data_IF_940636259138
#
_entry.id   IF_940636259138
#
_cell.length_a   1.000
_cell.length_b   1.000
_cell.length_c   1.000
_cell.angle_alpha   90.00
_cell.angle_beta   90.00
_cell.angle_gamma   90.00
#
_symmetry.space_group_name_H-M   'P 1'
#
loop_
_entity.id
_entity.type
_entity.pdbx_description
1 polymer ?
#
# COMPACT_ATOMS: atom_id res chain seq x y z
N UNK A 1 -13.13 -21.56 3.95
CA UNK A 1 -14.55 -21.43 3.05
C UNK A 1 -14.76 -20.00 2.60
N UNK A 2 -15.18 -20.07 0.98
CA UNK A 2 -15.70 -18.85 0.39
C UNK A 2 -16.75 -18.27 1.29
N UNK A 3 -17.12 -17.16 0.94
CA UNK A 3 -18.08 -15.91 1.47
C UNK A 3 -19.64 -16.01 1.12
N UNK A 4 -20.53 -16.34 1.07
CA UNK A 4 -21.64 -16.44 0.87
C UNK A 4 -22.46 -15.74 0.04
N UNK A 5 -22.32 -14.06 0.65
CA UNK A 5 -22.69 -13.16 -0.10
C UNK A 5 -22.24 -13.22 -1.97
N UNK A 6 -21.27 -13.40 -1.72
CA UNK A 6 -20.44 -13.43 -3.52
C UNK A 6 -21.31 -14.66 -4.30
N UNK A 7 -21.85 -15.74 -3.70
CA UNK A 7 -22.67 -16.92 -4.53
C UNK A 7 -23.91 -16.34 -5.11
N UNK A 8 -23.94 -17.31 -6.43
CA UNK A 8 -25.09 -17.06 -6.96
C UNK A 8 -26.18 -18.31 -6.19
N UNK A 9 -25.93 -18.81 -5.36
CA UNK A 9 -26.19 -19.19 -4.12
C UNK A 9 -26.22 -19.42 -3.23
N UNK A 10 -26.13 -18.83 -2.30
CA UNK A 10 -25.58 -18.82 -0.63
C UNK A 10 -25.97 -20.38 0.29
N UNK A 11 -26.98 -21.01 -0.41
CA UNK A 11 -26.98 -21.99 1.00
C UNK A 11 -26.48 -23.32 0.18
N UNK A 12 -25.99 -23.27 -0.84
CA UNK A 12 -25.00 -24.51 -0.96
C UNK A 12 -23.87 -24.25 -1.14
N UNK A 13 -23.16 -24.82 -0.19
CA UNK A 13 -21.64 -24.65 -0.11
C UNK A 13 -20.67 -24.82 -1.58
N UNK A 14 -21.18 -25.93 -1.95
CA UNK A 14 -20.49 -26.61 -3.30
C UNK A 14 -20.30 -25.30 -4.77
N UNK A 15 -21.86 -24.35 -4.66
CA UNK A 15 -21.68 -23.55 -5.64
C UNK A 15 -20.60 -22.25 -5.09
N UNK A 16 -20.68 -21.62 -4.09
CA UNK A 16 -19.54 -20.77 -4.17
C UNK A 16 -17.65 -21.24 -4.02
N UNK A 17 -17.85 -22.55 -3.53
CA UNK A 17 -16.40 -22.97 -4.14
C UNK A 17 -16.30 -23.04 -5.49
N UNK A 18 -17.13 -23.71 -6.09
CA UNK A 18 -16.91 -23.32 -7.60
C UNK A 18 -16.68 -22.40 -8.43
N UNK A 19 -17.67 -21.45 -7.90
CA UNK A 19 -17.57 -20.31 -8.35
C UNK A 19 -16.66 -19.45 -8.59
N UNK A 20 -15.91 -19.26 -7.04
CA UNK A 20 -14.73 -18.87 -6.89
C UNK A 20 -13.56 -19.31 -7.72
N UNK A 21 -13.55 -20.68 -7.47
CA UNK A 21 -12.45 -21.23 -8.26
C UNK A 21 -12.41 -21.06 -9.84
N UNK A 22 -13.78 -20.72 -10.68
CA UNK A 22 -14.24 -20.70 -12.06
C UNK A 22 -13.84 -19.20 -12.12
N UNK A 23 -13.79 -18.15 -11.26
CA UNK A 23 -13.45 -16.72 -11.22
C UNK A 23 -11.79 -16.74 -11.50
N UNK A 24 -10.76 -17.31 -10.30
CA UNK A 24 -9.55 -17.37 -10.85
C UNK A 24 -8.90 -18.20 -11.70
N UNK A 25 -10.08 -19.24 -12.10
CA UNK A 25 -9.34 -19.68 -13.34
C UNK A 25 -9.33 -18.72 -14.55
N UNK A 26 -10.36 -18.09 -14.42
CA UNK A 26 -10.93 -17.14 -15.44
C UNK A 26 -9.36 -16.30 -15.79
N UNK A 27 -8.99 -15.52 -14.64
CA UNK A 27 -7.89 -14.59 -14.21
C UNK A 27 -6.93 -14.97 -14.63
N UNK A 28 -6.52 -16.57 -14.42
CA UNK A 28 -5.02 -17.25 -14.35
C UNK A 28 -4.78 -17.40 -16.23
N UNK A 29 -6.37 -17.56 -16.90
CA UNK A 29 -6.56 -18.45 -18.49
C UNK A 29 -5.73 -16.93 -19.42
N UNK A 30 -6.55 -15.51 -18.79
CA UNK A 30 -5.99 -14.13 -18.69
C UNK A 30 -4.68 -13.61 -18.84
N UNK A 31 -3.40 -14.57 -17.45
CA UNK A 31 -2.32 -14.26 -17.98
C UNK A 31 -2.67 -13.05 -16.14
N UNK A 32 -3.20 -13.21 -15.38
CA UNK A 32 -3.57 -12.15 -14.74
C UNK A 32 -3.54 -12.88 -13.38
N UNK A 33 -2.11 -12.80 -12.58
CA UNK A 33 -2.56 -13.35 -10.89
C UNK A 33 -3.81 -12.68 -10.11
N UNK A 34 -4.32 -13.84 -9.37
CA UNK A 34 -5.34 -13.53 -8.09
C UNK A 34 -4.59 -13.54 -6.76
N UNK A 35 -4.89 -12.20 -5.81
CA UNK A 35 -3.64 -12.32 -4.55
C UNK A 35 -5.37 -12.03 -3.63
N UNK A 36 -5.47 -12.91 -2.52
CA UNK A 36 -6.79 -12.72 -1.69
C UNK A 36 -5.74 -12.26 -0.36
N UNK A 37 -6.62 -11.16 0.01
CA UNK A 37 -6.82 -10.55 1.42
C UNK A 37 -6.91 -11.31 2.46
N UNK A 38 -6.77 -11.58 3.50
CA UNK A 38 -6.80 -12.92 4.68
C UNK A 38 -6.64 -11.84 5.84
N UNK A 39 -7.69 -12.48 6.81
CA UNK A 39 -8.03 -11.72 7.94
C UNK A 39 -7.50 -12.66 9.15
N UNK A 40 -6.11 -13.19 9.77
CA UNK A 40 -5.67 -13.79 10.81
C UNK A 40 -5.44 -13.25 12.12
N UNK A 41 -5.81 -11.66 12.17
CA UNK A 41 -5.15 -10.95 13.03
C UNK A 41 -6.37 -11.18 14.61
N UNK A 42 -7.39 -11.00 14.33
CA UNK A 42 -8.62 -10.99 14.95
C UNK A 42 -10.05 -11.58 14.68
N UNK A 43 -10.75 -11.89 15.47
CA UNK A 43 -11.92 -12.33 15.38
C UNK A 43 -12.83 -10.99 15.95
N UNK A 44 -14.38 -11.06 15.52
CA UNK A 44 -15.06 -10.04 15.79
C UNK A 44 -15.38 -10.38 17.38
N UNK A 45 -15.26 -11.27 18.13
CA UNK A 45 -15.37 -11.16 20.07
C UNK A 45 -14.80 -12.83 19.87
N UNK A 46 -14.18 -13.16 21.13
CA UNK A 46 -13.82 -14.68 21.66
C UNK A 46 -15.09 -15.06 21.73
N UNK A 47 -15.83 -14.73 22.28
CA UNK A 47 -16.91 -15.69 22.72
C UNK A 47 -17.88 -16.07 21.43
N UNK A 48 -18.06 -17.41 21.69
CA UNK A 48 -19.36 -18.39 20.30
C UNK A 48 -17.77 -18.62 19.59
N UNK A 49 -16.63 -18.67 19.34
CA UNK A 49 -16.18 -18.60 18.13
C UNK A 49 -15.51 -20.60 18.30
N UNK A 50 -15.57 -20.79 17.27
CA UNK A 50 -15.15 -22.08 16.73
C UNK A 50 -13.49 -22.45 17.82
N UNK A 51 -12.58 -21.54 17.99
CA UNK A 51 -11.33 -21.50 18.58
C UNK A 51 -11.56 -21.70 20.08
N UNK A 52 -12.62 -20.71 20.92
CA UNK A 52 -13.15 -20.97 22.10
C UNK A 52 -13.80 -21.66 22.59
N UNK A 53 -14.61 -22.90 21.59
CA UNK A 53 -15.54 -23.96 21.70
C UNK A 53 -14.46 -25.11 21.96
N UNK A 54 -13.48 -25.21 20.89
CA UNK A 54 -12.35 -26.33 20.74
C UNK A 54 -11.61 -26.01 21.97
N UNK A 55 -11.11 -24.99 22.85
CA UNK A 55 -9.59 -24.93 23.57
C UNK A 55 -9.65 -23.60 24.02
N UNK A 56 -10.63 -23.52 25.35
CA UNK A 56 -10.85 -22.12 25.68
C UNK A 56 -9.54 -21.13 26.35
N UNK A 57 -9.66 -19.98 25.77
CA UNK A 57 -8.61 -19.23 26.39
C UNK A 57 -6.82 -19.33 25.66
N UNK A 58 -6.53 -20.37 24.55
CA UNK A 58 -5.98 -20.75 23.81
C UNK A 58 -5.20 -20.01 22.68
N UNK A 59 -6.46 -19.64 21.66
CA UNK A 59 -6.37 -18.97 20.48
C UNK A 59 -6.00 -17.32 20.61
N UNK A 60 -6.78 -16.98 21.97
CA UNK A 60 -6.97 -15.41 21.85
C UNK A 60 -5.49 -14.87 22.48
N UNK A 61 -5.04 -13.72 22.27
CA UNK A 61 -4.59 -12.50 23.51
C UNK A 61 -5.29 -11.98 24.57
N UNK A 62 -4.69 -12.26 25.69
CA UNK A 62 -5.24 -11.28 26.50
C UNK A 62 -5.60 -9.94 26.63
N UNK A 63 -4.65 -9.21 25.74
CA UNK A 63 -5.23 -7.47 25.30
C UNK A 63 -5.35 -7.87 23.64
N UNK A 64 -5.81 -6.70 23.54
CA UNK A 64 -6.06 -6.17 21.95
C UNK A 64 -5.72 -5.26 21.33
N UNK A 65 -5.26 -5.20 20.46
CA UNK A 65 -4.62 -4.26 19.30
C UNK A 65 -5.15 -3.57 18.39
N UNK A 66 -6.00 -4.77 17.69
CA UNK A 66 -6.55 -4.95 16.12
C UNK A 66 -7.65 -3.20 16.11
N UNK A 67 -8.61 -3.29 17.55
CA UNK A 67 -9.65 -2.56 17.66
C UNK A 67 -10.69 -2.54 16.58
N UNK A 68 -10.63 -4.28 16.60
CA UNK A 68 -11.93 -4.85 15.66
C UNK A 68 -12.25 -6.28 16.47
N UNK A 69 -11.96 -6.27 17.64
CA UNK A 69 -12.68 -7.28 18.38
C UNK A 69 -11.50 -8.13 19.27
N UNK A 70 -11.16 -9.30 19.50
CA UNK A 70 -9.70 -9.79 20.48
C UNK A 70 -9.11 -10.39 19.25
N UNK A 71 -7.42 -10.09 19.48
CA UNK A 71 -6.32 -10.38 18.46
C UNK A 71 -6.06 -12.30 18.68
N UNK A 72 -5.48 -12.47 17.73
CA UNK A 72 -5.21 -13.78 17.51
C UNK A 72 -3.99 -13.87 17.89
N UNK A 73 -3.95 -15.28 18.81
CA UNK A 73 -2.26 -15.46 19.58
C UNK A 73 -1.52 -16.50 18.31
N UNK A 74 -1.01 -15.51 17.20
CA UNK A 74 -0.35 -16.24 16.40
C UNK A 74 1.19 -16.99 16.73
N UNK A 75 1.51 -16.57 17.73
CA UNK A 75 2.73 -16.97 18.24
C UNK A 75 2.90 -18.05 19.35
N UNK A 76 1.58 -19.13 19.13
CA UNK A 76 1.13 -19.79 19.45
C UNK A 76 1.10 -21.21 18.77
N UNK A 77 1.57 -22.81 18.86
CA UNK A 77 2.12 -23.44 18.15
C UNK A 77 0.76 -23.82 17.37
N UNK A 78 -0.67 -24.17 18.02
CA UNK A 78 -1.37 -24.57 17.13
C UNK A 78 -2.29 -23.36 16.24
N UNK A 79 -2.11 -22.31 16.64
CA UNK A 79 -2.55 -20.61 16.03
C UNK A 79 -1.85 -20.76 14.63
N UNK A 80 -0.21 -20.93 14.64
CA UNK A 80 0.62 -20.50 13.70
C UNK A 80 -0.04 -21.54 12.79
N UNK A 81 -0.45 -23.24 13.23
CA UNK A 81 -0.36 -23.60 12.41
C UNK A 81 -1.58 -23.71 11.74
N UNK A 82 -2.79 -23.64 12.64
CA UNK A 82 -3.65 -23.07 11.56
C UNK A 82 -3.72 -21.80 10.43
N UNK A 83 -3.04 -20.98 11.03
CA UNK A 83 -2.30 -20.06 9.63
C UNK A 83 -2.05 -20.56 8.44
N UNK A 84 -0.67 -21.26 8.75
CA UNK A 84 -0.35 -21.84 7.60
C UNK A 84 -0.91 -22.83 6.74
N UNK A 85 -1.74 -23.78 7.50
CA UNK A 85 -2.90 -25.36 6.80
C UNK A 85 -3.41 -24.23 6.13
N UNK A 86 -4.40 -23.13 6.59
CA UNK A 86 -5.53 -22.04 6.24
C UNK A 86 -4.88 -22.17 4.56
N UNK A 87 -3.49 -20.83 5.18
CA UNK A 87 -3.05 -20.35 3.63
C UNK A 87 -2.77 -21.44 2.35
N UNK A 88 -2.50 -22.22 2.90
CA UNK A 88 -1.50 -23.45 2.34
C UNK A 88 -2.82 -24.64 1.09
N UNK A 89 -3.72 -24.20 2.34
CA UNK A 89 -5.03 -24.53 1.55
C UNK A 89 -5.91 -24.14 0.58
N UNK A 90 -5.60 -22.32 0.69
CA UNK A 90 -6.33 -20.99 -0.26
C UNK A 90 -5.24 -21.65 -1.11
N UNK A 91 -4.12 -21.69 -1.20
CA UNK A 91 -2.92 -21.88 -2.43
C UNK A 91 -3.56 -23.05 -3.32
N UNK A 92 -3.00 -24.19 -2.93
CA UNK A 92 -3.36 -25.99 -3.55
C UNK A 92 -4.63 -25.89 -3.73
N UNK A 93 -6.35 -24.91 -3.38
CA UNK A 93 -7.10 -25.92 -3.39
C UNK A 93 -7.69 -25.07 -4.60
N UNK A 94 -7.34 -23.33 -5.12
CA UNK A 94 -7.84 -21.86 -5.38
C UNK A 94 -6.87 -21.52 -5.91
N UNK A 95 -5.76 -22.15 -6.07
CA UNK A 95 -4.48 -21.55 -7.48
C UNK A 95 -4.77 -19.99 -7.14
N UNK A 96 -4.66 -19.70 -5.85
CA UNK A 96 -4.13 -17.94 -5.76
C UNK A 96 -2.80 -17.55 -5.88
N UNK A 97 -2.32 -16.88 -6.67
CA UNK A 97 -0.87 -16.40 -7.10
C UNK A 97 -0.48 -14.88 -5.59
N UNK A 98 -1.14 -15.03 -4.60
CA UNK A 98 -0.41 -14.04 -3.53
C UNK A 98 -1.45 -13.79 -2.38
N UNK A 99 -0.60 -13.40 -0.99
CA UNK A 99 -1.91 -13.14 -0.01
C UNK A 99 -1.27 -12.00 0.56
N UNK A 100 -2.08 -10.75 1.20
CA UNK A 100 -2.47 -10.02 1.16
C UNK A 100 -2.38 -9.83 2.38
N UNK A 101 -2.14 -9.87 3.96
CA UNK A 101 -2.14 -10.11 5.16
C UNK A 101 -2.75 -8.86 6.10
N UNK A 102 -3.90 -8.58 5.98
CA UNK A 102 -4.71 -7.77 7.28
C UNK A 102 -3.96 -7.69 8.23
N UNK A 103 -3.77 -6.20 8.45
CA UNK A 103 -3.17 -6.03 9.86
C UNK A 103 -1.98 -7.16 10.12
N UNK A 104 -1.08 -7.39 9.71
CA UNK A 104 0.24 -8.71 9.28
C UNK A 104 1.24 -8.18 10.84
N UNK A 105 1.12 -6.76 10.89
CA UNK A 105 2.34 -6.28 12.03
C UNK A 105 1.17 -6.65 13.57
N UNK A 106 0.20 -7.20 13.52
CA UNK A 106 -0.08 -8.07 14.88
C UNK A 106 0.29 -9.78 14.86
N UNK A 107 0.73 -9.95 13.58
CA UNK A 107 1.23 -11.26 13.71
C UNK A 107 2.92 -11.63 13.71
N UNK A 108 3.26 -12.34 14.39
CA UNK A 108 4.84 -12.97 15.15
C UNK A 108 5.64 -13.03 13.70
N UNK A 109 6.70 -12.94 13.43
CA UNK A 109 7.93 -13.21 12.38
C UNK A 109 7.84 -14.47 12.23
N UNK A 110 8.12 -15.65 13.61
CA UNK A 110 8.01 -16.51 13.33
C UNK A 110 6.42 -17.36 12.35
N UNK A 111 5.39 -17.28 12.76
CA UNK A 111 4.57 -17.26 11.67
C UNK A 111 4.26 -16.82 10.26
N UNK A 112 4.89 -15.79 10.02
CA UNK A 112 4.86 -15.39 8.57
C UNK A 112 6.20 -15.89 7.62
N UNK A 113 7.18 -16.43 8.78
CA UNK A 113 8.31 -16.64 8.05
C UNK A 113 7.46 -18.32 7.56
N UNK A 114 7.27 -19.07 8.57
CA UNK A 114 6.39 -20.49 8.39
C UNK A 114 5.34 -20.04 7.42
N UNK A 115 4.77 -19.07 6.94
CA UNK A 115 3.75 -19.49 6.13
C UNK A 115 4.47 -19.05 4.75
N UNK A 116 5.34 -18.36 4.68
CA UNK A 116 6.54 -18.24 4.16
C UNK A 116 7.06 -19.41 2.96
N UNK A 117 7.41 -19.56 3.85
CA UNK A 117 8.18 -21.14 3.45
C UNK A 117 7.50 -22.50 3.40
N UNK A 118 6.05 -22.63 3.82
CA UNK A 118 5.45 -23.52 3.23
C UNK A 118 4.86 -23.28 1.51
N UNK A 119 4.34 -21.48 1.69
CA UNK A 119 4.38 -21.14 0.05
C UNK A 119 5.28 -21.47 -1.14
N UNK A 120 6.19 -21.46 -0.42
CA UNK A 120 7.50 -21.50 -1.56
C UNK A 120 7.60 -23.11 -2.17
N UNK A 121 7.21 -23.94 -1.26
CA UNK A 121 7.18 -25.51 -1.36
C UNK A 121 6.03 -25.81 -2.10
N UNK A 122 5.28 -24.99 -2.70
CA UNK A 122 4.06 -25.19 -3.88
C UNK A 122 4.19 -24.05 -4.95
N UNK A 123 4.68 -22.56 -4.71
CA UNK A 123 5.24 -21.79 -5.86
C UNK A 123 5.80 -20.84 -5.60
N UNK A 124 6.89 -20.80 -5.70
CA UNK A 124 7.93 -19.86 -5.01
C UNK A 124 7.76 -18.14 -5.49
N UNK A 125 6.77 -18.46 -6.77
CA UNK A 125 6.54 -17.18 -7.10
C UNK A 125 4.77 -16.77 -6.58
N UNK A 126 4.38 -17.00 -5.64
CA UNK A 126 3.11 -16.65 -5.08
C UNK A 126 3.63 -15.48 -4.29
N UNK A 127 3.26 -14.29 -4.43
CA UNK A 127 3.67 -12.74 -3.70
C UNK A 127 2.82 -13.22 -2.00
N UNK A 128 3.65 -12.53 -1.16
CA UNK A 128 3.44 -12.24 0.35
C UNK A 128 3.54 -11.09 0.70
N UNK A 129 2.34 -10.24 1.39
CA UNK A 129 2.66 -8.64 1.92
C UNK A 129 1.77 -8.42 2.80
N UNK A 130 1.69 -7.29 3.36
CA UNK A 130 0.77 -7.01 4.18
C UNK A 130 1.06 -5.63 5.27
N UNK A 131 -0.53 -5.65 5.88
CA UNK A 131 0.15 -4.14 6.32
C UNK A 131 0.98 -4.65 7.87
N UNK A 132 2.42 -3.90 8.00
CA UNK A 132 3.22 -4.13 8.98
C UNK A 132 2.86 -2.32 9.88
N UNK A 133 2.01 -2.61 10.15
CA UNK A 133 1.40 -1.43 11.03
C UNK A 133 2.07 -1.97 12.51
N UNK A 134 2.87 -0.56 13.29
CA UNK A 134 2.89 -1.14 14.34
C UNK A 134 2.11 -0.85 15.66
N UNK A 135 1.61 -1.82 15.84
CA UNK A 135 -0.23 -1.88 17.07
C UNK A 135 0.25 -2.34 17.92
N UNK A 136 1.06 -3.31 18.09
CA UNK A 136 1.18 -4.56 19.29
C UNK A 136 2.09 -3.95 20.20
N UNK A 137 0.79 -3.48 21.45
CA UNK A 137 1.79 -2.83 22.82
C UNK A 137 2.17 -3.93 23.73
N UNK A 138 2.57 -4.84 23.67
CA UNK A 138 2.86 -6.12 24.24
C UNK A 138 1.68 -6.64 25.36
N UNK A 139 1.78 -7.87 25.53
CA UNK A 139 0.90 -9.09 26.52
C UNK A 139 1.58 -9.92 27.50
N UNK A 140 1.08 -9.76 28.31
CA UNK A 140 2.11 -10.05 29.41
C UNK A 140 1.95 -11.84 29.44
N UNK A 141 1.18 -12.49 29.39
CA UNK A 141 1.12 -13.73 28.84
C UNK A 141 1.64 -14.33 27.46
N UNK A 142 2.13 -13.52 26.57
CA UNK A 142 2.23 -13.65 24.88
C UNK A 142 3.61 -14.16 24.91
N UNK A 143 4.62 -13.90 26.04
CA UNK A 143 6.13 -14.26 26.12
C UNK A 143 6.94 -13.67 24.78
N UNK A 144 6.20 -12.84 23.82
CA UNK A 144 6.67 -11.92 23.09
C UNK A 144 6.62 -10.52 23.08
N UNK A 145 7.68 -9.93 22.00
CA UNK A 145 7.55 -8.16 22.18
C UNK A 145 7.38 -7.93 21.09
N UNK A 146 7.30 -6.32 20.87
CA UNK A 146 7.25 -5.77 19.39
C UNK A 146 7.97 -5.73 18.38
N UNK A 147 9.42 -6.37 19.09
CA UNK A 147 10.37 -6.95 18.27
C UNK A 147 10.24 -8.26 17.55
N UNK A 148 9.04 -9.00 17.62
CA UNK A 148 8.40 -10.47 17.66
C UNK A 148 7.55 -10.67 16.27
N UNK A 149 7.07 -9.24 16.17
CA UNK A 149 5.80 -8.83 15.87
C UNK A 149 6.29 -8.58 13.80
N UNK A 150 5.70 -8.65 12.54
CA UNK A 150 5.40 -8.59 11.43
C UNK A 150 5.66 -7.36 11.07
N UNK A 151 6.07 -6.23 11.57
CA UNK A 151 5.85 -4.73 11.03
C UNK A 151 7.06 -4.39 10.41
N UNK A 152 6.38 -3.47 9.36
CA UNK A 152 7.36 -2.78 8.65
C UNK A 152 9.32 -2.53 8.78
N UNK A 153 9.43 -2.14 9.98
CA UNK A 153 10.48 -1.93 10.59
C UNK A 153 11.02 -3.51 10.97
N UNK A 154 10.62 -4.74 10.89
CA UNK A 154 10.83 -6.12 11.62
C UNK A 154 10.95 -7.06 10.31
N UNK A 155 10.24 -7.09 9.46
CA UNK A 155 10.46 -7.89 8.14
C UNK A 155 11.57 -8.30 7.47
N UNK A 156 12.63 -7.17 7.74
CA UNK A 156 13.68 -7.51 7.21
C UNK A 156 14.61 -8.51 8.02
N UNK A 157 14.36 -9.11 9.45
CA UNK A 157 14.47 -9.96 10.11
C UNK A 157 14.43 -11.18 9.66
N UNK A 158 13.65 -11.14 8.47
CA UNK A 158 12.72 -12.62 7.77
C UNK A 158 13.96 -13.16 6.55
N UNK A 159 14.89 -11.89 6.26
CA UNK A 159 15.65 -12.44 5.81
C UNK A 159 15.44 -13.21 4.35
N UNK A 160 16.05 -14.33 3.84
CA UNK A 160 15.17 -14.99 2.31
C UNK A 160 14.27 -15.20 2.46
N UNK A 161 13.12 -15.39 3.44
CA UNK A 161 11.79 -15.72 3.53
C UNK A 161 11.08 -14.30 3.24
N UNK A 162 11.05 -14.06 1.85
CA UNK A 162 10.42 -12.69 1.28
C UNK A 162 9.07 -12.28 1.32
N UNK A 163 9.40 -11.31 2.35
CA UNK A 163 7.49 -10.91 2.92
C UNK A 163 7.28 -9.35 2.81
N UNK A 164 6.68 -8.53 1.94
CA UNK A 164 6.28 -7.61 1.50
C UNK A 164 5.48 -6.12 2.94
N UNK A 165 5.55 -5.14 2.94
CA UNK A 165 4.54 -4.13 3.79
C UNK A 165 4.43 -3.11 2.39
N UNK A 166 2.84 -2.41 2.57
CA UNK A 166 2.62 -1.38 2.19
C UNK A 166 3.95 -0.01 3.05
N UNK A 167 4.32 0.66 1.74
CA UNK A 167 4.49 1.76 2.59
C UNK A 167 4.12 2.82 2.91
N UNK A 168 3.07 3.30 3.73
CA UNK A 168 2.56 4.79 4.69
C UNK A 168 3.92 5.71 4.18
N UNK A 169 4.99 5.24 4.29
CA UNK A 169 6.14 6.28 4.20
C UNK A 169 5.89 7.17 2.95
N UNK A 170 5.94 6.45 1.49
CA UNK A 170 5.67 6.70 0.53
C UNK A 170 4.18 7.45 0.19
N UNK A 171 3.41 6.89 0.64
CA UNK A 171 1.70 7.44 0.84
C UNK A 171 1.84 8.78 0.95
N UNK A 172 2.23 8.82 2.26
CA UNK A 172 2.26 10.14 2.77
C UNK A 172 3.28 11.14 2.38
N UNK A 173 4.49 10.81 1.94
CA UNK A 173 5.03 11.39 1.36
C UNK A 173 4.60 12.23 -0.06
N UNK A 174 3.77 10.95 -0.70
CA UNK A 174 3.50 11.73 -2.38
C UNK A 174 2.04 12.27 -1.92
N UNK A 175 1.04 12.12 -1.21
CA UNK A 175 -0.10 12.57 -0.99
C UNK A 175 -0.51 13.37 0.10
N UNK A 176 0.35 13.23 1.09
CA UNK A 176 -0.25 14.08 2.21
C UNK A 176 -0.55 12.30 3.55
N UNK A 177 -0.29 13.43 4.51
CA UNK A 177 -1.08 12.68 5.71
C UNK A 177 -2.63 12.06 5.55
N UNK A 178 -3.31 10.66 5.66
CA UNK A 178 -4.09 10.38 5.60
C UNK A 178 -4.53 10.36 7.16
N UNK A 179 -4.72 11.26 8.13
CA UNK A 179 -5.21 11.52 9.10
C UNK A 179 -5.16 13.60 9.19
N UNK A 180 -6.34 13.48 9.32
CA UNK A 180 -6.34 15.06 9.58
C UNK A 180 -5.76 15.34 11.29
N UNK A 181 -5.56 16.63 10.96
CA UNK A 181 -5.37 17.36 12.26
C UNK A 181 -6.12 17.74 13.36
N UNK A 182 -6.34 17.82 14.25
CA UNK A 182 -7.24 18.73 15.43
C UNK A 182 -8.78 19.59 14.65
N UNK A 183 -8.05 19.97 14.20
CA UNK A 183 -9.22 21.14 13.46
C UNK A 183 -9.63 20.86 11.90
N UNK A 184 -9.67 18.94 11.51
CA UNK A 184 -10.06 18.34 10.35
C UNK A 184 -9.80 18.43 9.29
N UNK A 185 -8.32 18.92 9.39
CA UNK A 185 -7.58 19.17 7.43
C UNK A 185 -6.59 18.32 7.57
N UNK A 186 -6.64 17.86 6.03
CA UNK A 186 -5.51 16.52 5.95
C UNK A 186 -4.26 17.98 5.52
N UNK A 187 -2.89 16.50 5.56
CA UNK A 187 -1.88 17.44 5.30
C UNK A 187 -1.43 17.13 3.45
N UNK A 188 -1.10 17.94 2.83
CA UNK A 188 -0.68 18.22 1.82
C UNK A 188 0.98 16.94 1.66
N UNK A 189 1.02 16.81 0.73
CA UNK A 189 1.90 16.07 -0.05
C UNK A 189 3.34 16.68 -0.76
N UNK A 190 4.02 16.18 -1.45
CA UNK A 190 5.05 16.24 -2.21
C UNK A 190 4.60 16.48 -3.76
N UNK A 191 3.53 16.06 -4.19
CA UNK A 191 2.90 16.03 -5.33
C UNK A 191 2.24 17.93 -5.55
N UNK A 192 1.21 17.79 -4.31
CA UNK A 192 0.93 19.04 -4.14
C UNK A 192 1.49 20.47 -3.65
N UNK A 193 2.85 20.38 -4.08
CA UNK A 193 3.98 21.15 -3.71
C UNK A 193 4.17 21.34 -2.00
N UNK A 194 4.32 20.37 -1.27
CA UNK A 194 4.61 20.48 0.25
C UNK A 194 5.86 19.69 0.25
N UNK A 195 6.62 20.51 -0.12
CA UNK A 195 8.42 19.33 0.01
C UNK A 195 9.32 19.85 0.89
N UNK A 196 8.78 20.52 2.07
CA UNK A 196 9.67 20.71 3.30
C UNK A 196 9.07 20.39 4.31
N UNK A 197 7.53 19.57 4.81
CA UNK A 197 6.54 19.23 5.87
C UNK A 197 4.94 20.00 5.35
N UNK A 198 4.14 19.44 5.49
CA UNK A 198 3.37 20.34 6.54
C UNK A 198 3.14 20.26 7.69
N UNK A 199 2.11 21.67 8.41
CA UNK A 199 2.43 21.72 9.93
C UNK A 199 1.74 20.81 10.67
N UNK A 200 2.02 20.60 11.74
CA UNK A 200 1.89 19.62 12.77
C UNK A 200 1.08 20.48 13.62
N UNK A 201 -0.35 20.58 14.37
CA UNK A 201 -1.23 21.41 15.19
C UNK A 201 -0.76 22.34 16.00
N UNK A 202 0.68 22.30 16.62
CA UNK A 202 1.35 22.91 17.59
C UNK A 202 1.50 24.54 16.76
N UNK A 203 1.43 24.78 15.92
CA UNK A 203 1.89 25.83 15.34
C UNK A 203 3.77 25.74 15.32
N UNK A 204 4.82 25.09 15.69
CA UNK A 204 6.22 24.27 15.62
C UNK A 204 6.03 23.52 14.43
N UNK A 205 7.48 23.89 13.90
CA UNK A 205 7.72 22.69 12.97
C UNK A 205 8.26 21.02 13.52
N UNK A 206 7.79 20.51 14.19
CA UNK A 206 8.27 19.06 14.52
C UNK A 206 8.65 18.50 12.85
N UNK A 207 10.01 18.86 12.78
CA UNK A 207 10.75 18.27 11.38
C UNK A 207 11.55 18.85 11.60
N UNK A 208 13.01 18.05 12.24
CA UNK A 208 14.58 18.02 11.68
C UNK A 208 14.06 18.18 10.20
N UNK A 209 14.85 19.36 9.49
CA UNK A 209 14.45 18.97 7.56
C UNK A 209 14.45 18.33 6.97
N UNK A 210 13.70 18.42 5.81
CA UNK A 210 13.61 17.05 4.56
C UNK A 210 12.51 15.88 4.85
N UNK A 211 12.11 16.30 5.66
CA UNK A 211 10.95 15.06 6.23
C UNK A 211 9.80 14.44 5.05
N UNK A 212 9.58 15.55 3.95
CA UNK A 212 8.38 14.64 2.63
C UNK A 212 9.51 14.27 1.74
N UNK A 213 9.87 15.13 1.32
CA UNK A 213 11.19 15.24 -0.20
C UNK A 213 11.59 13.80 0.84
N UNK A 214 12.40 13.41 1.85
CA UNK A 214 12.81 12.22 1.53
C UNK A 214 11.75 10.94 1.87
N UNK A 215 10.87 11.04 2.15
CA UNK A 215 9.82 9.57 1.82
C UNK A 215 9.43 9.52 0.76
N UNK A 216 9.11 10.43 0.43
CA UNK A 216 9.00 10.22 -1.56
C UNK A 216 10.04 9.60 -2.00
N UNK A 217 11.57 10.34 -2.08
CA UNK A 217 12.58 9.65 -2.38
C UNK A 217 12.65 8.18 -1.80
N UNK A 218 12.86 8.11 -0.85
CA UNK A 218 13.17 6.63 0.29
C UNK A 218 12.06 5.87 -0.83
N UNK A 219 10.77 5.94 -0.98
CA UNK A 219 9.77 5.16 -1.90
C UNK A 219 9.98 4.83 -3.11
N UNK A 220 10.43 5.91 -3.69
CA UNK A 220 11.37 5.55 -5.28
C UNK A 220 12.03 4.73 -5.27
N UNK A 221 12.80 4.40 -4.65
CA UNK A 221 14.35 3.93 -4.48
C UNK A 221 13.62 2.42 -3.82
N UNK A 222 12.29 1.91 -3.68
CA UNK A 222 11.72 1.01 -3.12
C UNK A 222 12.13 0.55 -1.77
N UNK A 223 12.27 1.58 -1.09
CA UNK A 223 12.81 1.65 0.25
C UNK A 223 11.63 2.05 1.36
N UNK A 224 11.62 1.89 2.52
CA UNK A 224 10.85 2.71 3.37
C UNK A 224 11.76 3.97 4.57
N UNK A 225 11.44 4.68 5.06
CA UNK A 225 11.82 5.74 5.75
C UNK A 225 11.32 5.91 7.01
N UNK A 226 11.91 5.57 7.95
CA UNK A 226 11.65 5.48 9.45
C UNK A 226 12.50 6.22 10.69
N UNK A 227 11.67 7.44 10.87
CA UNK A 227 12.08 8.90 11.81
C UNK A 227 13.55 8.44 12.73
N UNK A 228 14.12 7.85 12.53
CA UNK A 228 15.90 7.67 13.03
C UNK A 228 16.42 8.11 11.95
N UNK A 229 16.79 9.69 11.90
CA UNK A 229 18.24 9.86 11.12
C UNK A 229 19.41 8.70 11.88
N UNK A 230 19.33 8.02 11.55
CA UNK A 230 20.49 6.82 10.93
C UNK A 230 21.05 6.83 10.01
N UNK A 231 22.46 7.03 9.34
CA UNK A 231 23.19 6.81 8.28
C UNK A 231 22.81 5.80 7.81
N UNK A 232 21.77 4.78 8.05
CA UNK A 232 21.52 3.35 7.56
C UNK A 232 20.15 3.17 7.23
N UNK A 233 20.45 3.05 5.41
CA UNK A 233 18.84 3.07 4.94
C UNK A 233 18.41 1.48 5.33
N UNK A 234 17.24 1.56 6.02
CA UNK A 234 16.77 0.32 6.63
C UNK A 234 15.21 -0.14 5.29
N UNK A 235 15.65 -0.85 4.62
CA UNK A 235 15.33 -1.88 4.23
C UNK A 235 16.54 -2.57 3.84
N UNK A 236 17.16 -3.53 4.58
CA UNK A 236 17.98 -4.37 4.52
C UNK A 236 17.86 -5.10 4.40
N UNK A 237 17.83 -5.83 2.89
CA UNK A 237 17.54 -7.38 3.00
C UNK A 237 17.00 -8.09 3.75
N UNK A 238 16.23 -9.17 2.57
CA UNK A 238 16.49 -10.36 2.55
C UNK A 238 18.00 -10.47 2.11
N UNK A 239 18.31 -9.90 0.92
CA UNK A 239 19.44 -9.58 0.69
C UNK A 239 19.78 -8.21 0.14
N UNK A 240 18.69 -7.33 -0.74
CA UNK A 240 19.44 -6.25 -1.51
C UNK A 240 17.86 -5.02 -0.96
N UNK A 241 16.86 -5.43 -0.31
CA UNK A 241 15.73 -4.46 -0.12
C UNK A 241 14.90 -3.90 -1.17
N UNK A 242 14.90 -4.36 -2.30
CA UNK A 242 14.26 -3.84 -3.54
C UNK A 242 13.20 -4.70 -3.44
N UNK A 243 11.82 -4.34 -3.29
CA UNK A 243 10.69 -5.21 -3.15
C UNK A 243 9.60 -5.47 -2.11
N UNK A 244 10.43 -5.32 -0.76
CA UNK A 244 9.80 -5.66 0.37
C UNK A 244 9.00 -4.26 0.94
N UNK A 245 8.58 -3.25 -0.21
CA UNK A 245 7.95 -1.91 0.44
C UNK A 245 7.03 -2.01 -1.04
N UNK A 246 5.22 -2.14 -1.04
CA UNK A 246 4.75 -2.05 -1.84
C UNK A 246 4.75 -0.64 -1.72
N UNK A 247 4.64 0.27 -3.18
CA UNK A 247 4.39 1.50 -2.97
C UNK A 247 3.18 1.93 -3.65
N UNK A 248 1.91 2.43 -2.69
CA UNK A 248 0.66 3.15 -3.05
C UNK A 248 0.88 4.09 -3.10
N UNK A 249 -0.54 5.03 -2.92
CA UNK A 249 -1.26 6.17 -2.27
C UNK A 249 -2.66 6.43 -2.17
N UNK A 250 -3.68 4.74 -2.50
CA UNK A 250 -4.87 4.74 -2.31
C UNK A 250 -4.64 3.14 -2.25
N UNK A 251 -5.65 2.43 -1.08
CA UNK A 251 -6.00 1.43 -0.86
C UNK A 251 -7.73 1.64 -0.52
N UNK A 252 -8.23 0.60 -0.05
CA UNK A 252 -9.91 0.61 0.48
C UNK A 252 -10.30 1.69 1.60
N UNK A 253 -8.63 1.56 2.42
CA UNK A 253 -9.37 2.48 3.40
C UNK A 253 -8.88 4.00 3.02
N UNK A 254 -9.31 4.88 4.18
CA UNK A 254 -9.09 6.48 3.90
C UNK A 254 -9.99 6.86 2.31
N UNK A 255 -9.45 8.32 2.47
CA UNK A 255 -9.78 8.49 1.65
C UNK A 255 -9.46 8.51 -0.26
N UNK A 256 -9.95 8.43 -0.60
CA UNK A 256 -9.80 8.34 -2.10
C UNK A 256 -8.50 9.25 -2.60
N UNK A 257 -7.33 8.96 -3.45
CA UNK A 257 -6.42 10.07 -3.87
C UNK A 257 -7.33 11.12 -4.41
N UNK A 258 -8.26 11.31 -5.12
CA UNK A 258 -9.47 12.59 -6.04
C UNK A 258 -9.98 12.73 -4.63
N UNK A 259 -10.08 12.30 -3.79
CA UNK A 259 -10.70 12.94 -2.39
C UNK A 259 -10.04 13.77 -1.57
N UNK A 260 -8.74 13.17 -1.25
CA UNK A 260 -7.63 13.70 -0.98
C UNK A 260 -7.12 15.00 -1.33
N UNK A 261 -7.22 14.73 -2.63
CA UNK A 261 -6.61 16.30 -3.76
C UNK A 261 -7.87 16.97 -3.62
N UNK A 262 -8.77 17.06 -3.43
CA UNK A 262 -10.33 17.51 -3.18
C UNK A 262 -10.43 18.56 -1.90
N UNK A 263 -9.83 17.98 -0.78
CA UNK A 263 -9.78 18.11 0.02
C UNK A 263 -8.73 19.11 0.45
N UNK A 264 -7.34 19.41 -0.86
CA UNK A 264 -6.16 19.73 -0.30
C UNK A 264 -5.61 20.53 -1.08
N UNK A 265 -6.21 20.52 -2.22
CA UNK A 265 -5.71 21.73 -3.40
C UNK A 265 -6.52 22.85 -3.63
N UNK A 266 -5.54 23.92 -3.64
CA UNK A 266 -6.35 25.26 -3.76
C UNK A 266 -7.29 25.14 -4.79
N UNK A 267 -6.90 24.36 -5.63
CA UNK A 267 -7.60 24.73 -7.29
C UNK A 267 -7.85 23.10 -7.98
N UNK A 268 -9.31 22.66 -7.97
CA UNK A 268 -9.90 21.59 -7.57
C UNK A 268 -9.54 21.32 -9.57
N UNK A 269 -9.35 22.16 -10.36
CA UNK A 269 -8.84 21.80 -12.12
C UNK A 269 -7.70 20.99 -11.71
N UNK A 270 -6.99 21.11 -10.82
CA UNK A 270 -5.60 20.74 -10.64
C UNK A 270 -5.66 19.10 -10.44
N UNK A 271 -6.41 18.59 -9.55
CA UNK A 271 -6.87 16.89 -9.50
C UNK A 271 -6.36 16.24 -10.54
N UNK A 272 -6.82 16.23 -11.50
CA UNK A 272 -6.41 15.37 -12.65
C UNK A 272 -4.71 15.20 -13.09
N UNK A 273 -3.80 16.30 -12.94
CA UNK A 273 -2.54 16.40 -13.36
C UNK A 273 -2.08 15.39 -12.08
N UNK A 274 -2.25 15.95 -11.12
CA UNK A 274 -2.21 15.62 -9.75
C UNK A 274 -2.01 13.98 -9.51
N UNK A 275 -2.90 13.16 -9.77
CA UNK A 275 -3.72 12.27 -10.29
C UNK A 275 -2.68 11.41 -10.81
N UNK A 276 -2.34 11.81 -12.26
CA UNK A 276 -1.57 11.30 -13.10
C UNK A 276 -0.29 11.28 -12.60
N UNK A 277 0.20 12.37 -12.09
CA UNK A 277 1.34 12.35 -11.41
C UNK A 277 1.95 11.57 -10.28
N UNK A 278 0.48 11.11 -8.97
CA UNK A 278 0.68 9.86 -8.21
C UNK A 278 1.11 8.78 -8.90
N UNK A 279 0.19 8.55 -9.91
CA UNK A 279 0.24 7.12 -10.21
C UNK A 279 1.53 7.11 -10.90
N UNK A 280 1.95 8.29 -11.93
CA UNK A 280 3.59 7.71 -12.54
C UNK A 280 4.80 7.58 -11.35
N UNK A 281 4.46 8.33 -10.14
CA UNK A 281 5.10 8.47 -9.13
C UNK A 281 5.32 6.49 -8.69
N UNK A 282 4.17 6.00 -8.56
CA UNK A 282 4.00 4.90 -8.22
C UNK A 282 4.93 4.09 -9.37
N UNK A 283 4.47 3.84 -10.66
CA UNK A 283 4.94 3.38 -11.55
C UNK A 283 6.43 3.97 -12.01
N UNK A 284 7.17 4.33 -11.31
CA UNK A 284 8.38 4.93 -11.92
C UNK A 284 9.18 4.67 -10.54
N UNK A 285 8.40 4.08 -9.43
CA UNK A 285 9.39 3.48 -7.98
C UNK A 285 10.07 1.91 -8.38
N UNK A 286 10.85 1.78 -7.36
CA UNK A 286 11.34 0.12 -7.74
C UNK A 286 10.54 -0.61 -7.00
N UNK A 287 9.67 -0.25 -6.27
CA UNK A 287 8.62 -1.30 -5.24
C UNK A 287 7.14 -1.96 -6.39
N UNK A 288 7.44 -2.90 -6.09
CA UNK A 288 6.13 -3.18 -6.74
C UNK A 288 5.06 -1.90 -6.48
N UNK A 289 4.02 -2.37 -7.54
CA UNK A 289 3.35 -1.20 -7.82
C UNK A 289 1.69 -1.42 -7.15
N UNK A 290 0.62 -0.86 -6.05
CA UNK A 290 -0.57 -0.91 -6.18
C UNK A 290 -1.14 -0.15 -6.07
N UNK A 291 -1.99 -0.33 -6.65
CA UNK A 291 -3.57 0.47 -7.45
C UNK A 291 -4.77 0.46 -6.97
N UNK A 292 -5.28 1.28 -6.13
CA UNK A 292 -6.74 0.92 -5.81
C UNK A 292 -7.87 0.83 -7.15
N UNK A 293 -9.05 -0.12 -6.62
CA UNK A 293 -9.62 0.23 -8.44
C UNK A 293 -10.28 1.45 -8.28
N UNK A 294 -9.90 2.34 -9.18
CA UNK A 294 -10.93 3.09 -9.84
C UNK A 294 -9.78 5.08 -9.82
N UNK A 295 -8.24 4.61 -9.02
CA UNK A 295 -7.65 5.57 -8.29
C UNK A 295 -7.01 5.83 -10.07
N UNK A 296 -7.15 4.78 -11.12
CA UNK A 296 -6.78 5.80 -12.67
C UNK A 296 -7.74 6.37 -13.41
N UNK A 297 -8.97 6.74 -12.91
CA UNK A 297 -9.72 7.57 -13.75
C UNK A 297 -10.12 8.36 -12.12
N UNK A 298 -9.68 8.78 -11.04
CA UNK A 298 -10.02 9.57 -10.08
C UNK A 298 -11.81 9.52 -9.18
N UNK A 299 -11.96 8.06 -8.63
CA UNK A 299 -12.80 7.39 -8.10
C UNK A 299 -12.94 8.45 -6.98
N UNK A 300 -13.88 8.60 -6.28
CA UNK A 300 -14.64 9.72 -5.30
C UNK A 300 -15.45 8.66 -4.47
N UNK A 301 -15.49 8.70 -3.70
CA UNK A 301 -16.42 8.59 -2.34
C UNK A 301 -16.95 9.90 -1.49
N UNK A 302 -17.60 10.89 -2.49
CA UNK A 302 -18.38 11.89 -2.19
C UNK A 302 -19.55 11.66 -2.02
N UNK A 303 -19.98 12.06 -1.13
CA UNK A 303 -21.90 12.70 -0.45
C UNK A 303 -21.95 14.04 -0.15
N UNK A 304 -23.26 14.22 0.38
CA UNK A 304 -23.85 15.37 0.99
C UNK A 304 -24.56 15.05 2.18
N UNK A 305 -24.73 16.07 3.19
CA UNK A 305 -24.91 15.83 4.08
C UNK A 305 -26.61 15.10 4.73
N UNK A 306 -27.50 14.87 3.18
CA UNK A 306 -28.73 14.29 3.12
C UNK A 306 -28.67 12.62 2.63
N UNK A 307 -27.14 12.18 2.13
CA UNK A 307 -26.80 11.02 2.58
C UNK A 307 -27.04 10.07 3.46
N UNK A 308 -28.09 8.97 3.18
CA UNK A 308 -28.09 7.93 4.25
C UNK A 308 -26.58 6.97 4.77
N UNK A 309 -25.53 7.50 4.07
CA UNK A 309 -24.17 6.97 4.32
C UNK A 309 -23.43 7.97 4.93
N UNK A 310 -24.13 9.12 5.56
CA UNK A 310 -23.30 10.85 5.67
C UNK A 310 -23.15 10.16 7.65
N UNK A 311 -21.87 10.30 8.00
CA UNK A 311 -21.39 9.49 9.72
C UNK A 311 -19.94 11.16 9.41
N UNK A 312 -20.26 12.08 10.33
CA UNK A 312 -19.42 13.23 10.36
C UNK A 312 -18.08 12.51 11.51
N UNK A 313 -17.97 11.27 12.06
CA UNK A 313 -16.98 10.39 12.15
C UNK A 313 -15.98 10.04 11.12
N UNK A 314 -16.65 9.54 10.21
CA UNK A 314 -16.03 8.72 8.63
C UNK A 314 -15.83 9.44 7.33
N UNK A 315 -16.43 10.68 7.66
CA UNK A 315 -16.19 12.32 6.46
C UNK A 315 -15.26 13.36 6.67
N UNK A 316 -15.02 13.73 6.05
CA UNK A 316 -14.21 14.83 5.82
C UNK A 316 -15.07 15.93 4.81
N UNK A 317 -15.45 17.27 5.36
CA UNK A 317 -15.94 18.11 4.94
C UNK A 317 -15.17 18.86 3.62
N UNK A 318 -15.85 19.31 2.48
CA UNK A 318 -15.31 20.03 2.01
C UNK A 318 -14.85 21.69 1.92
N UNK A 319 -13.89 22.02 1.85
CA UNK A 319 -12.86 23.31 2.61
C UNK A 319 -13.82 24.71 1.77
N UNK A 320 -14.47 23.92 0.47
CA UNK A 320 -15.18 24.91 -0.38
C UNK A 320 -16.62 24.69 -0.85
N UNK A 321 -17.47 23.67 0.16
CA UNK A 321 -18.83 23.75 -0.29
C UNK A 321 -19.41 22.94 1.17
N UNK A 322 -19.81 23.70 1.93
CA UNK A 322 -20.34 23.18 3.12
C UNK A 322 -21.53 22.00 3.35
N UNK A 323 -22.33 21.74 2.25
CA UNK A 323 -22.91 20.53 1.41
C UNK A 323 -22.08 19.58 0.96
N UNK A 324 -20.85 19.51 0.63
CA UNK A 324 -20.31 18.32 0.14
C UNK A 324 -18.99 17.94 1.37
N UNK A 325 -19.48 16.28 1.42
CA UNK A 325 -18.15 15.71 2.04
C UNK A 325 -17.94 14.30 1.57
N UNK A 326 -16.78 13.39 1.83
CA UNK A 326 -15.86 12.57 1.40
C UNK A 326 -15.68 11.60 2.64
N UNK A 327 -15.88 10.43 2.58
CA UNK A 327 -16.13 9.17 3.01
C UNK A 327 -14.27 8.96 3.46
N UNK A 328 -13.88 8.63 4.42
CA UNK A 328 -12.73 8.29 4.58
C UNK A 328 -12.59 6.93 5.13
N UNK A 329 -13.78 6.36 5.00
CA UNK A 329 -14.29 4.68 6.12
C UNK A 329 -15.22 4.43 5.44
N UNK A 330 -15.67 3.57 4.59
CA UNK A 330 -16.81 2.90 3.66
C UNK A 330 -17.09 1.61 3.91
N UNK A 331 -16.68 0.89 4.83
CA UNK A 331 -16.69 -0.53 5.48
C UNK A 331 -18.01 -1.02 5.40
N UNK A 332 -18.93 0.08 6.12
CA UNK A 332 -20.33 -0.44 5.97
C UNK A 332 -21.04 0.49 5.19
N UNK A 333 -20.72 1.13 4.14
CA UNK A 333 -21.50 2.16 3.97
C UNK A 333 -22.42 1.71 2.41
N UNK A 334 -23.20 2.09 1.72
CA UNK A 334 -24.08 1.49 0.48
C UNK A 334 -23.08 1.35 -0.55
N UNK A 335 -23.91 0.49 -1.77
CA UNK A 335 -23.30 0.46 -2.96
C UNK A 335 -23.13 1.39 -3.48
N UNK A 336 -24.43 2.74 -3.23
CA UNK A 336 -24.39 3.96 -4.43
C UNK A 336 -23.11 4.58 -3.59
N UNK A 337 -22.33 4.37 -2.75
CA UNK A 337 -20.95 5.15 -2.21
C UNK A 337 -19.82 4.64 -2.70
N UNK A 338 -19.84 2.91 -2.54
CA UNK A 338 -18.31 1.80 -2.79
C UNK A 338 -18.61 1.10 -4.52
N UNK A 339 -19.57 1.45 -4.63
CA UNK A 339 -19.55 0.76 -6.28
C UNK A 339 -18.68 1.57 -7.48
N UNK A 340 -17.78 0.72 -8.45
CA UNK A 340 -17.28 1.19 -9.45
C UNK A 340 -18.15 1.91 -9.76
N UNK A 341 -17.75 3.60 -10.57
CA UNK A 341 -18.24 4.77 -11.14
C UNK A 341 -17.85 4.11 -12.53
N UNK A 342 -18.47 3.06 -13.46
CA UNK A 342 -18.06 2.81 -14.77
C UNK A 342 -17.86 4.04 -15.97
N UNK A 343 -18.65 4.96 -15.91
CA UNK A 343 -19.20 6.20 -16.23
C UNK A 343 -17.83 7.27 -16.18
N UNK A 344 -16.97 7.02 -14.99
CA UNK A 344 -16.00 8.22 -14.74
C UNK A 344 -15.16 7.78 -14.96
N UNK A 345 -14.50 6.67 -15.97
CA UNK A 345 -13.52 5.92 -16.48
C UNK A 345 -13.65 6.62 -18.13
N UNK A 346 -14.67 6.87 -18.66
CA UNK A 346 -15.19 7.50 -19.72
C UNK A 346 -14.93 9.63 -19.58
N UNK A 347 -15.40 9.92 -18.25
CA UNK A 347 -15.47 11.08 -17.99
C UNK A 347 -13.87 11.58 -17.58
N UNK A 348 -13.25 11.11 -17.61
CA UNK A 348 -11.87 11.25 -16.63
C UNK A 348 -11.19 10.66 -17.73
N UNK A 349 -11.10 10.33 -19.01
CA UNK A 349 -10.50 9.54 -20.13
C UNK A 349 -9.34 9.89 -19.81
N UNK A 350 -8.83 10.85 -20.02
CA UNK A 350 -7.65 11.44 -20.33
C UNK A 350 -6.21 10.99 -18.88
N UNK A 351 -6.71 10.89 -17.14
CA UNK A 351 -6.16 9.85 -16.85
C UNK A 351 -5.64 8.65 -17.03
N UNK A 352 -7.34 7.95 -16.83
CA UNK A 352 -7.08 6.73 -17.06
C UNK A 352 -6.17 6.12 -18.72
N UNK A 353 -6.29 6.81 -19.49
CA UNK A 353 -5.11 6.93 -20.80
C UNK A 353 -3.35 7.01 -20.40
N UNK A 354 -3.35 8.34 -19.25
CA UNK A 354 -2.14 8.51 -19.56
C UNK A 354 -1.60 7.15 -18.10
N UNK A 355 -2.14 7.09 -17.30
CA UNK A 355 -2.17 5.84 -16.43
C UNK A 355 -2.12 4.35 -17.25
N UNK A 356 -2.57 3.99 -18.27
CA UNK A 356 -2.25 2.91 -18.92
C UNK A 356 -0.95 2.88 -19.86
N UNK A 357 -0.70 4.56 -20.40
CA UNK A 357 0.33 4.60 -21.52
C UNK A 357 1.56 4.30 -20.17
N UNK A 358 1.70 4.78 -18.85
CA UNK A 358 2.73 4.27 -18.02
C UNK A 358 3.00 2.74 -17.37
N UNK A 359 1.90 2.66 -17.20
CA UNK A 359 1.61 1.19 -17.12
C UNK A 359 2.22 0.12 -18.38
N UNK A 360 2.34 0.45 -18.97
CA UNK A 360 2.49 -0.21 -20.68
C UNK A 360 4.01 -0.08 -20.79
N UNK A 361 4.62 1.33 -20.83
CA UNK A 361 6.00 1.86 -20.42
C UNK A 361 6.25 0.99 -19.27
N UNK A 362 5.99 0.74 -18.17
CA UNK A 362 7.06 0.18 -16.87
C UNK A 362 6.45 -1.23 -17.69
N UNK A 363 5.93 -2.21 -18.11
CA UNK A 363 5.82 -3.45 -18.35
C UNK A 363 6.72 -3.93 -19.04
N UNK A 364 6.91 -2.82 -20.09
CA UNK A 364 7.70 -2.92 -21.10
C UNK A 364 9.25 -2.40 -21.29
N UNK A 365 9.41 -2.32 -19.96
CA UNK A 365 10.76 -1.75 -19.07
C UNK A 365 11.21 -0.06 -20.20
N UNK A 366 10.56 0.73 -20.69
CA UNK A 366 10.47 1.80 -21.22
C UNK A 366 10.43 2.90 -20.37
N UNK A 367 10.04 2.74 -18.92
CA UNK A 367 10.61 3.48 -18.45
C UNK A 367 11.96 3.67 -17.80
N UNK A 368 12.54 2.89 -17.81
CA UNK A 368 13.83 2.47 -17.10
C UNK A 368 13.58 2.56 -15.81
N UNK A 369 12.46 1.47 -15.53
CA UNK A 369 12.77 1.08 -14.16
C UNK A 369 13.10 -0.21 -13.75
N UNK A 370 14.39 -0.49 -13.09
CA UNK A 370 14.94 -1.83 -13.39
C UNK A 370 14.21 -2.71 -12.62
N UNK A 371 14.18 -4.22 -13.12
CA UNK A 371 13.46 -5.38 -12.23
C UNK A 371 14.03 -5.59 -10.75
N UNK A 372 14.00 -5.52 -9.61
CA UNK A 372 14.85 -6.62 -8.66
C UNK A 372 15.37 -7.04 -8.82
N UNK A 373 15.18 -8.63 -10.38
CA UNK A 373 16.37 -9.24 -11.07
C UNK A 373 17.53 -8.64 -11.50
N UNK A 374 17.38 -7.32 -11.77
CA UNK A 374 18.43 -6.64 -12.41
C UNK A 374 19.62 -6.68 -11.67
N UNK A 375 19.19 -6.24 -10.57
CA UNK A 375 20.41 -6.23 -9.21
C UNK A 375 21.08 -7.66 -9.05
N UNK A 376 22.70 -7.61 -8.97
CA UNK A 376 23.61 -8.23 -8.04
C UNK A 376 23.88 -7.83 -6.95
N UNK A 377 23.18 -8.68 -5.59
CA UNK A 377 23.71 -8.23 -4.33
C UNK A 377 24.91 -7.19 -3.74
N UNK A 378 25.35 -6.76 -4.61
CA UNK A 378 26.81 -5.78 -3.44
C UNK A 378 26.31 -4.55 -4.59
N UNK A 379 25.55 -4.45 -5.49
CA UNK A 379 25.23 -3.67 -6.36
C UNK A 379 23.92 -2.39 -5.73
N UNK A 380 23.22 -2.35 -5.31
CA UNK A 380 21.77 -1.86 -4.98
C UNK A 380 22.55 -0.63 -3.64
N UNK A 381 23.88 -1.20 -3.12
CA UNK A 381 24.25 -0.22 -2.09
C UNK A 381 24.80 0.81 -2.92
N UNK A 382 24.79 0.79 -3.78
CA UNK A 382 25.49 2.26 -4.52
C UNK A 382 24.21 3.39 -5.12
N UNK A 383 22.69 2.81 -4.99
CA UNK A 383 21.99 4.10 -4.80
C UNK A 383 22.24 5.49 -4.70
N UNK A 384 22.60 6.23 -5.68
CA UNK A 384 22.90 7.77 -5.65
C UNK A 384 21.40 8.87 -6.50
N UNK A 385 20.63 8.73 -5.77
CA UNK A 385 19.73 9.79 -5.74
C UNK A 385 20.25 10.87 -5.14
N UNK A 386 20.29 11.92 -6.22
CA UNK A 386 20.48 13.01 -6.13
C UNK A 386 19.75 13.89 -6.39
N UNK A 387 19.41 14.80 -5.56
CA UNK A 387 18.34 16.07 -5.62
C UNK A 387 19.05 16.93 -6.71
N UNK A 388 18.42 17.55 -7.65
CA UNK A 388 18.76 18.19 -8.92
C UNK A 388 19.14 19.72 -8.77
N UNK A 389 18.05 20.32 -8.50
CA UNK A 389 17.36 21.48 -8.28
C UNK A 389 16.14 21.84 -7.89
N UNK A 390 16.15 23.00 -7.27
CA UNK A 390 14.61 23.74 -7.08
C UNK A 390 13.95 22.98 -6.34
N UNK A 391 13.94 21.51 -5.30
CA UNK A 391 13.20 21.07 -4.69
C UNK A 391 11.57 20.50 -5.11
N UNK A 392 12.07 20.58 -6.24
CA UNK A 392 10.55 19.61 -7.33
C UNK A 392 10.94 18.77 -8.28
N UNK A 393 12.08 18.46 -8.13
CA UNK A 393 12.55 17.47 -9.24
C UNK A 393 13.42 16.20 -8.81
N UNK A 394 12.92 14.97 -8.86
CA UNK A 394 13.34 14.16 -7.74
C UNK A 394 14.32 13.55 -8.86
N UNK A 395 15.90 12.68 -9.41
CA UNK A 395 16.38 12.03 -9.64
C UNK A 395 17.21 11.07 -8.61
N UNK A 396 17.22 9.89 -9.53
CA UNK A 396 18.12 9.06 -9.11
C UNK A 396 18.52 8.57 -10.37
N UNK A 397 19.92 8.06 -10.26
CA UNK A 397 20.75 6.91 -11.10
C UNK A 397 20.84 5.49 -10.26
N UNK A 398 21.04 4.75 -11.51
CA UNK A 398 21.62 3.22 -10.79
C UNK A 398 22.20 2.60 -11.91
N UNK A 399 23.50 1.94 -11.11
CA UNK A 399 24.46 1.42 -12.40
C UNK A 399 24.38 -0.11 -12.28
N UNK A 400 24.27 -0.76 -13.18
CA UNK A 400 23.93 -2.18 -13.47
C UNK A 400 25.21 -2.51 -14.53
N UNK A 401 24.89 -4.42 -14.72
CA UNK A 401 25.99 -4.24 -15.68
C UNK A 401 26.00 -4.16 -16.78
N UNK A 402 24.34 -3.69 -17.79
CA UNK A 402 24.22 -3.06 -18.61
C UNK A 402 24.69 -1.79 -18.75
N UNK A 403 24.82 -0.57 -17.73
CA UNK A 403 25.16 0.15 -17.73
C UNK A 403 24.70 1.15 -16.69
N UNK A 404 24.87 2.11 -16.82
CA UNK A 404 23.98 3.34 -15.58
C UNK A 404 22.26 4.08 -15.81
N UNK A 405 21.86 3.61 -15.76
CA UNK A 405 20.30 4.21 -15.49
C UNK A 405 20.13 5.09 -14.85
N UNK A 406 19.63 6.44 -15.34
CA UNK A 406 19.03 7.81 -14.91
C UNK A 406 17.34 8.07 -15.00
N UNK A 407 16.81 8.17 -13.78
CA UNK A 407 15.71 8.43 -13.63
C UNK A 407 15.07 10.04 -13.25
N UNK A 408 14.22 10.42 -13.88
CA UNK A 408 14.12 12.16 -13.27
C UNK A 408 12.49 12.17 -13.52
N UNK A 409 11.82 12.57 -12.15
CA UNK A 409 10.63 13.21 -12.09
C UNK A 409 10.59 14.58 -11.99
N UNK A 410 9.88 15.07 -12.57
CA UNK A 410 9.17 16.47 -12.81
C UNK A 410 8.47 16.85 -12.03
N UNK A 411 8.14 17.02 -10.97
CA UNK A 411 7.13 17.31 -9.78
C UNK A 411 6.46 19.03 -9.84
N UNK A 412 7.38 19.81 -10.88
CA UNK A 412 6.98 21.89 -11.49
C UNK A 412 5.80 21.52 -12.63
N UNK A 413 5.04 23.04 -12.28
CA UNK A 413 4.28 23.32 -13.16
C UNK A 413 5.02 23.63 -14.55
N UNK A 414 6.41 23.42 -14.94
CA UNK A 414 7.55 23.92 -15.67
C UNK A 414 8.28 22.96 -16.76
N UNK A 415 8.50 23.18 -17.77
CA UNK A 415 9.24 22.51 -18.55
C UNK A 415 10.69 22.86 -17.43
N UNK A 416 11.52 21.80 -17.27
CA UNK A 416 12.48 22.63 -16.86
C UNK A 416 13.68 21.33 -18.27
N UNK A 417 15.60 21.76 -17.81
CA UNK A 417 16.19 21.15 -18.27
C UNK A 417 17.21 20.56 -17.19
N UNK A 418 17.33 18.95 -17.52
CA UNK A 418 18.47 18.47 -16.20
C UNK A 418 19.16 17.70 -17.19
N UNK A 419 20.70 17.89 -17.41
CA UNK A 419 21.30 17.40 -17.72
C UNK A 419 21.85 17.41 -19.38
N UNK A 420 20.83 18.58 -20.09
CA UNK A 420 20.78 18.97 -21.31
C UNK A 420 19.57 18.56 -21.87
N UNK A 421 18.73 17.53 -20.88
CA UNK A 421 17.50 16.50 -20.96
C UNK A 421 16.56 17.41 -20.84
N UNK A 422 15.59 17.94 -22.00
CA UNK A 422 14.06 18.85 -21.42
C UNK A 422 12.76 18.20 -20.98
N UNK A 423 12.52 18.09 -19.35
CA UNK A 423 11.35 17.16 -19.16
C UNK A 423 10.73 17.85 -18.98
N UNK A 424 9.38 17.54 -19.71
CA UNK A 424 7.91 18.45 -19.28
C UNK A 424 7.66 18.74 -18.18
N UNK A 425 6.52 19.43 -17.39
CA UNK A 425 5.92 19.57 -16.29
C UNK A 425 5.21 18.23 -16.29
N UNK A 426 5.22 18.05 -14.99
CA UNK A 426 4.72 16.71 -14.24
C UNK A 426 4.73 15.64 -15.24
N UNK A 427 6.05 15.40 -16.05
CA UNK A 427 6.21 14.47 -16.42
C UNK A 427 8.28 13.19 -16.22
N UNK A 428 8.15 12.13 -16.00
CA UNK A 428 9.34 11.20 -15.95
C UNK A 428 9.98 11.41 -17.51
N UNK A 429 11.68 10.84 -16.92
CA UNK A 429 12.38 10.75 -17.89
C UNK A 429 13.15 9.65 -17.65
N UNK A 430 13.68 8.65 -18.35
CA UNK A 430 14.57 7.41 -18.27
C UNK A 430 15.32 7.65 -19.48
N UNK A 431 16.41 6.70 -18.97
CA UNK A 431 17.83 6.64 -19.86
C UNK A 431 18.45 5.73 -19.61
N UNK A 432 19.57 4.90 -20.46
CA UNK A 432 20.76 4.33 -20.04
C UNK A 432 21.33 4.54 -20.74
N UNK A 433 22.63 5.03 -19.39
CA UNK A 433 23.93 6.07 -19.75
C UNK A 433 25.01 5.03 -20.25
#
# INVERSE_FOLDING_TARGET
>A
MPEGSYSSDPNDGKVRVKELQQTIQSYNDAGVGVVMDVVYNHMPGQSGTSFENIFPGYYFRSKSYSGAGTDIASQRSMVRQFIVDSVTGWAEDYHFSGFRFDLMGLLDLKTMRAVRQALDKIDPNIIVYGEGWTMFGGDDDSGITSYDMATQSMIGNLGEDWVGAFNDTFRDGTKGSVFADSQGRLGKGYIQNAFYGTRSDSGDYVGVGAADKDKIYYGLTGTMYSGVISNTPYVKSAKDGIGASIAYVECHDNSTLHDTLALTVDDKKDIPVLTEMANSSILASLSPAFFQVGQDFGRTKQLTKDSADFNKNTCYQDPTDENIYYSHNSYNSSADLNSVKWDELTTNKAVSQAFKTDLVARKDRNLGVPSYQDFSGSEASKFHANLVDDSRVISFSYKTESGTYIFIQNYSDQEITYNGVKIAAHSSYSSLA
#
